data_IF_353194445930
#
_entry.id   IF_353194445930
#
_cell.length_a   1.000
_cell.length_b   1.000
_cell.length_c   1.000
_cell.angle_alpha   90.00
_cell.angle_beta   90.00
_cell.angle_gamma   90.00
#
_symmetry.space_group_name_H-M   'P 1'
#
loop_
_entity.id
_entity.type
_entity.pdbx_description
1 polymer ?
#
# COMPACT_ATOMS: atom_id res chain seq x y z
N UNK A 1 78.74 41.17 2.77
CA UNK A 1 79.67 39.32 2.02
C UNK A 1 77.80 38.92 2.83
N UNK A 2 76.44 39.11 2.48
CA UNK A 2 76.20 39.35 1.59
C UNK A 2 75.43 37.53 0.84
N UNK A 3 74.22 37.13 1.42
CA UNK A 3 73.56 36.40 0.87
C UNK A 3 73.36 34.48 1.24
N UNK A 4 72.95 34.54 2.12
CA UNK A 4 72.46 33.17 2.37
C UNK A 4 71.04 33.09 2.92
N UNK A 5 70.29 33.69 2.70
CA UNK A 5 68.77 33.87 3.38
C UNK A 5 67.71 34.16 2.18
N UNK A 6 67.81 33.50 0.95
CA UNK A 6 66.78 33.73 0.12
C UNK A 6 66.51 32.64 -0.65
N UNK A 7 66.58 31.07 -0.09
CA UNK A 7 66.82 29.81 -0.85
C UNK A 7 65.78 28.75 0.20
N UNK A 8 64.83 29.36 0.48
CA UNK A 8 64.03 28.10 1.66
C UNK A 8 62.31 28.75 1.73
N UNK A 9 62.32 29.52 0.97
CA UNK A 9 60.66 29.93 0.98
C UNK A 9 59.81 29.87 -0.30
N UNK A 10 60.24 29.67 -1.44
CA UNK A 10 60.27 29.33 -2.85
C UNK A 10 60.41 27.71 -3.09
N UNK A 11 60.02 27.05 -2.46
CA UNK A 11 59.60 25.17 -2.54
C UNK A 11 58.49 24.74 -1.93
N UNK A 12 57.41 25.76 -1.46
CA UNK A 12 56.53 25.19 -0.96
C UNK A 12 55.54 25.96 -0.91
N UNK A 13 55.20 26.29 -2.21
CA UNK A 13 54.03 26.64 -3.56
C UNK A 13 54.11 26.03 -3.92
N UNK A 14 53.85 24.83 -4.42
CA UNK A 14 53.52 23.81 -5.36
C UNK A 14 52.95 22.38 -5.77
N UNK A 15 52.33 22.70 -4.42
CA UNK A 15 50.98 21.33 -4.21
C UNK A 15 49.97 21.87 -4.83
N UNK A 16 50.02 22.11 -5.77
CA UNK A 16 48.59 21.90 -6.54
C UNK A 16 47.85 20.74 -5.96
N UNK A 17 47.11 21.00 -5.35
CA UNK A 17 45.88 20.07 -4.86
C UNK A 17 44.99 19.95 -6.50
N UNK A 18 45.32 19.17 -7.04
CA UNK A 18 44.59 18.18 -7.91
C UNK A 18 43.88 17.45 -7.43
N UNK A 19 42.53 18.37 -7.16
CA UNK A 19 41.26 17.61 -6.79
C UNK A 19 41.42 17.10 -7.81
N UNK A 20 41.21 15.32 -7.36
CA UNK A 20 40.24 14.75 -8.71
C UNK A 20 39.18 15.10 -9.11
N UNK A 21 38.85 15.48 -10.13
CA UNK A 21 37.15 15.25 -10.37
C UNK A 21 36.23 14.01 -10.25
N UNK A 22 35.62 14.20 -9.28
CA UNK A 22 34.98 13.04 -9.22
C UNK A 22 34.07 12.88 -10.18
N UNK A 23 34.01 12.34 -10.93
CA UNK A 23 33.18 12.05 -12.25
C UNK A 23 32.60 10.80 -11.78
N UNK A 24 31.20 11.73 -11.86
CA UNK A 24 30.32 10.95 -11.53
C UNK A 24 30.04 9.46 -11.96
N UNK A 25 30.17 8.12 -11.45
CA UNK A 25 30.37 7.27 -12.08
C UNK A 25 29.24 6.90 -12.92
N UNK A 26 29.68 6.93 -14.23
CA UNK A 26 29.04 5.87 -15.41
C UNK A 26 28.96 4.76 -15.39
N UNK A 27 27.59 4.23 -16.35
CA UNK A 27 27.86 3.12 -16.83
C UNK A 27 27.65 3.02 -18.48
N UNK A 28 28.87 2.65 -19.25
CA UNK A 28 28.61 2.24 -20.40
C UNK A 28 27.86 1.30 -20.35
N UNK A 29 27.09 1.46 -22.02
CA UNK A 29 26.16 0.26 -22.64
C UNK A 29 26.36 0.89 -24.61
N UNK A 30 27.14 -0.22 -24.66
CA UNK A 30 27.49 -0.47 -26.08
C UNK A 30 28.60 0.97 -26.36
N UNK A 31 28.50 1.91 -27.48
CA UNK A 31 28.80 2.94 -27.78
C UNK A 31 28.58 4.01 -26.93
N UNK A 32 27.79 4.10 -26.03
CA UNK A 32 27.09 5.14 -25.15
C UNK A 32 27.27 4.90 -23.71
N UNK A 33 26.67 5.84 -22.76
CA UNK A 33 26.59 5.40 -21.10
C UNK A 33 25.51 6.03 -20.82
N UNK A 34 24.91 6.09 -19.17
CA UNK A 34 24.36 6.71 -18.33
C UNK A 34 25.18 7.17 -17.08
N UNK A 35 24.57 8.14 -16.70
CA UNK A 35 25.03 8.74 -14.95
C UNK A 35 24.62 8.05 -14.00
N UNK A 36 25.10 7.58 -13.05
CA UNK A 36 24.49 7.08 -11.50
C UNK A 36 24.04 8.17 -10.70
N UNK A 37 24.90 8.90 -11.15
CA UNK A 37 25.17 10.41 -10.16
C UNK A 37 23.84 11.73 -11.03
N UNK A 38 22.96 12.05 -10.10
CA UNK A 38 22.24 13.77 -10.29
C UNK A 38 23.20 14.50 -10.67
N UNK A 39 23.28 14.92 -11.94
CA UNK A 39 23.80 16.03 -12.55
C UNK A 39 24.04 17.55 -11.96
N UNK A 40 24.69 18.01 -11.74
CA UNK A 40 24.66 19.59 -11.35
C UNK A 40 23.27 20.14 -11.24
N UNK A 41 22.24 20.60 -10.54
CA UNK A 41 20.99 22.00 -10.95
C UNK A 41 20.11 20.48 -11.45
N UNK A 42 20.37 19.33 -11.54
CA UNK A 42 19.37 18.98 -12.04
C UNK A 42 18.62 18.23 -11.02
N UNK A 43 16.62 18.40 -11.07
CA UNK A 43 15.75 17.80 -10.03
C UNK A 43 15.39 16.54 -9.92
N UNK A 44 15.22 15.74 -9.14
CA UNK A 44 14.84 14.21 -8.88
C UNK A 44 13.36 14.44 -9.27
N UNK A 45 12.79 13.09 -8.35
CA UNK A 45 11.11 12.90 -8.33
C UNK A 45 10.89 14.21 -7.21
N UNK A 46 10.02 14.94 -7.37
CA UNK A 46 8.94 15.69 -6.57
C UNK A 46 7.86 15.82 -6.62
N UNK A 47 7.03 16.59 -5.42
CA UNK A 47 5.77 16.11 -4.99
C UNK A 47 5.71 17.95 -6.29
N UNK A 48 3.96 18.11 -6.29
CA UNK A 48 3.77 19.18 -6.83
C UNK A 48 3.72 20.35 -6.46
N UNK A 49 4.70 20.40 -5.03
CA UNK A 49 4.51 21.70 -4.22
C UNK A 49 6.64 22.05 -4.93
N UNK A 50 7.26 20.94 -4.95
CA UNK A 50 8.68 21.06 -5.37
C UNK A 50 9.41 20.72 -4.53
N UNK A 51 8.63 19.81 -3.24
CA UNK A 51 9.70 19.24 -2.16
C UNK A 51 9.90 18.04 -2.94
N UNK A 52 11.13 17.47 -2.85
CA UNK A 52 11.79 15.66 -2.63
C UNK A 52 10.81 14.86 -2.52
N UNK A 53 10.28 13.74 -3.26
CA UNK A 53 9.53 12.51 -2.62
C UNK A 53 10.44 11.54 -2.33
N UNK A 54 10.07 10.74 -1.79
CA UNK A 54 10.70 9.58 -1.44
C UNK A 54 9.68 8.40 -1.45
N UNK A 55 10.09 6.83 -2.03
CA UNK A 55 8.48 6.16 -1.60
C UNK A 55 8.57 5.90 -0.36
N UNK A 56 6.94 5.30 0.00
CA UNK A 56 6.86 4.67 1.00
C UNK A 56 6.92 3.32 0.73
N UNK A 57 8.48 2.77 1.13
CA UNK A 57 8.46 1.20 1.45
C UNK A 57 8.51 0.69 2.35
N UNK A 58 8.13 -0.12 2.89
CA UNK A 58 8.56 -1.13 3.84
C UNK A 58 10.01 -1.37 3.64
N UNK A 59 10.34 -1.26 5.60
CA UNK A 59 11.95 -2.35 6.06
C UNK A 59 13.16 -3.24 4.87
N UNK A 60 11.99 -4.03 4.98
CA UNK A 60 12.23 -5.40 3.97
C UNK A 60 12.10 -5.40 2.57
N UNK A 61 11.60 -4.06 1.78
CA UNK A 61 11.27 -4.29 0.23
C UNK A 61 12.59 -3.74 -0.90
N UNK A 62 12.71 -4.97 -1.74
CA UNK A 62 13.56 -5.14 -2.56
C UNK A 62 13.66 -5.44 -3.94
N UNK A 63 12.07 -4.48 -4.86
CA UNK A 63 11.94 -4.74 -5.71
C UNK A 63 12.54 -3.18 -6.30
N UNK A 64 12.50 -2.88 -7.57
CA UNK A 64 12.60 -1.88 -8.16
C UNK A 64 11.30 -0.96 -8.10
N UNK A 65 11.81 -0.03 -7.54
CA UNK A 65 10.46 1.45 -7.20
C UNK A 65 9.76 1.74 -8.43
N UNK A 66 8.48 1.38 -8.41
CA UNK A 66 7.24 1.00 -9.09
C UNK A 66 6.80 2.34 -9.20
N UNK A 67 6.78 3.04 -10.37
CA UNK A 67 5.56 3.87 -10.68
C UNK A 67 4.79 4.04 -11.81
N UNK A 68 3.95 4.83 -12.07
CA UNK A 68 3.02 4.72 -13.16
C UNK A 68 1.78 4.24 -13.05
N UNK A 69 1.38 3.06 -11.58
CA UNK A 69 0.27 2.21 -11.52
C UNK A 69 -0.86 2.45 -11.46
N UNK A 70 -1.87 2.19 -11.07
CA UNK A 70 -2.69 1.90 -10.35
C UNK A 70 -2.65 2.41 -9.17
N UNK A 71 -1.75 2.19 -8.37
CA UNK A 71 -1.69 1.94 -6.86
C UNK A 71 -0.51 2.92 -6.73
N UNK A 72 -0.03 4.17 -7.33
CA UNK A 72 1.00 4.75 -7.43
C UNK A 72 0.80 5.22 -6.00
N UNK A 73 -0.42 6.10 -5.78
CA UNK A 73 -0.63 6.75 -4.70
C UNK A 73 -0.30 5.90 -3.10
N UNK A 74 0.11 4.96 -3.18
CA UNK A 74 0.37 3.53 -1.81
C UNK A 74 1.79 4.01 -1.93
N UNK A 75 2.69 4.18 -2.75
CA UNK A 75 4.33 4.19 -2.98
C UNK A 75 4.75 5.88 -2.53
N UNK A 76 3.68 6.33 -3.11
CA UNK A 76 3.95 8.11 -3.23
C UNK A 76 2.67 8.63 -2.72
N UNK A 77 3.10 9.72 -1.74
CA UNK A 77 2.29 10.66 -0.89
C UNK A 77 1.17 11.47 -1.88
N UNK A 78 0.13 10.93 -2.14
CA UNK A 78 -0.88 12.03 -3.29
C UNK A 78 -1.42 12.69 -2.31
N UNK A 79 -1.00 14.37 -3.17
CA UNK A 79 -1.02 15.72 -2.34
C UNK A 79 -0.54 15.34 -0.64
N UNK A 80 0.28 15.05 -0.18
CA UNK A 80 0.62 14.49 1.29
C UNK A 80 0.18 13.37 1.69
N UNK A 81 -0.67 12.89 1.51
CA UNK A 81 -1.36 11.80 2.29
C UNK A 81 -0.29 10.62 2.09
N UNK A 82 0.18 10.78 3.57
CA UNK A 82 0.71 8.86 4.25
C UNK A 82 0.59 7.62 3.88
N UNK A 83 -1.15 7.66 3.29
CA UNK A 83 -1.90 6.57 2.96
C UNK A 83 -1.71 6.30 1.60
N UNK A 84 -3.12 6.28 0.74
CA UNK A 84 -3.26 6.21 -0.09
C UNK A 84 -4.43 7.49 -0.58
N UNK A 85 -4.84 7.87 -1.27
CA UNK A 85 -5.58 8.34 -2.73
C UNK A 85 -6.78 7.02 -3.15
N UNK A 86 -7.86 7.15 -3.39
CA UNK A 86 -8.63 6.49 -4.01
C UNK A 86 -7.99 5.05 -4.69
N UNK A 87 -8.01 3.60 -4.77
CA UNK A 87 -7.83 3.03 -5.55
C UNK A 87 -8.53 1.87 -6.62
N UNK A 88 -8.42 2.34 -7.85
CA UNK A 88 -9.94 1.41 -8.35
C UNK A 88 -9.38 -0.15 -9.00
N UNK A 89 -8.82 -0.85 -7.40
CA UNK A 89 -8.98 -2.36 -7.79
C UNK A 89 -9.84 -3.56 -9.10
N UNK A 90 -10.65 -2.78 -8.97
CA UNK A 90 -11.61 -3.43 -9.50
C UNK A 90 -11.61 -5.11 -9.70
N UNK A 91 -13.06 -5.45 -9.44
CA UNK A 91 -14.05 -4.74 -8.55
C UNK A 91 -14.59 -4.17 -7.46
N UNK A 92 -13.20 -3.69 -6.88
CA UNK A 92 -12.62 -3.35 -5.33
C UNK A 92 -12.88 -2.32 -5.65
N UNK A 93 -12.99 -0.59 -5.37
CA UNK A 93 -12.50 0.44 -4.81
C UNK A 93 -12.37 0.44 -3.63
N UNK A 94 -10.46 0.97 -3.33
CA UNK A 94 -10.23 1.17 -1.63
C UNK A 94 -9.50 1.96 -1.36
N UNK A 95 -9.51 2.12 -0.13
CA UNK A 95 -8.53 3.70 0.02
C UNK A 95 -7.81 3.10 1.58
N UNK A 96 -6.43 3.30 1.71
CA UNK A 96 -5.69 2.88 2.39
C UNK A 96 -5.94 4.19 3.59
N UNK A 97 -6.35 4.28 5.05
CA UNK A 97 -6.48 5.31 5.72
C UNK A 97 -5.26 4.55 7.11
N UNK A 98 -5.27 5.67 8.19
CA UNK A 98 -4.83 5.55 9.35
C UNK A 98 -4.75 4.90 10.09
N UNK A 99 -6.30 4.02 10.16
CA UNK A 99 -6.71 2.61 10.89
C UNK A 99 -7.26 1.85 9.84
N UNK A 100 -6.62 1.43 8.53
CA UNK A 100 -6.49 0.38 7.97
C UNK A 100 -7.02 0.88 6.56
N UNK A 101 -7.90 -0.37 5.73
CA UNK A 101 -8.48 -0.39 4.36
C UNK A 101 -10.11 0.01 4.12
N UNK A 102 -10.49 0.94 4.11
CA UNK A 102 -11.45 0.87 3.40
C UNK A 102 -11.96 0.63 2.31
N UNK A 103 -12.84 -0.19 2.36
CA UNK A 103 -13.42 -1.20 0.80
C UNK A 103 -14.78 -0.19 0.43
N UNK A 104 -14.64 -0.51 -0.83
CA UNK A 104 -16.36 -0.04 -1.15
C UNK A 104 -16.55 -0.57 -3.08
N UNK A 105 -17.60 -0.55 -3.52
CA UNK A 105 -17.91 -0.90 -4.92
C UNK A 105 -19.06 -0.34 -5.45
N UNK A 106 -18.77 0.20 -6.52
CA UNK A 106 -19.52 1.42 -7.20
C UNK A 106 -19.90 1.13 -8.72
N UNK A 107 -21.29 0.06 -8.39
CA UNK A 107 -21.81 0.04 -9.43
C UNK A 107 -22.28 0.79 -10.86
N UNK A 108 -23.02 2.07 -10.30
CA UNK A 108 -23.84 3.13 -10.93
C UNK A 108 -22.87 4.08 -10.90
N UNK A 109 -22.84 4.45 -12.32
CA UNK A 109 -22.55 5.57 -12.49
C UNK A 109 -23.39 7.23 -11.99
N UNK A 110 -22.21 8.24 -12.05
CA UNK A 110 -23.49 9.76 -11.45
C UNK A 110 -23.09 10.58 -13.22
N UNK A 111 -23.97 10.88 -13.89
CA UNK A 111 -23.45 11.93 -14.65
C UNK A 111 -23.60 13.30 -14.36
N UNK A 112 -22.41 13.55 -14.32
CA UNK A 112 -22.07 14.81 -13.77
C UNK A 112 -21.22 15.42 -14.46
N UNK A 113 -21.21 16.76 -15.36
CA UNK A 113 -20.34 17.80 -15.93
C UNK A 113 -20.03 16.98 -17.54
N UNK A 114 -20.74 16.53 -17.77
CA UNK A 114 -20.48 15.75 -18.67
C UNK A 114 -19.79 14.47 -18.82
N UNK A 115 -19.72 13.93 -17.53
CA UNK A 115 -18.62 12.71 -17.60
C UNK A 115 -19.68 11.87 -16.95
N UNK A 116 -19.27 10.64 -16.91
CA UNK A 116 -19.79 9.54 -15.92
C UNK A 116 -18.86 9.42 -14.92
N UNK A 117 -19.04 9.22 -13.68
CA UNK A 117 -18.52 9.34 -12.35
C UNK A 117 -19.18 7.65 -12.14
N UNK A 118 -17.97 7.22 -11.21
CA UNK A 118 -18.17 6.12 -10.68
C UNK A 118 -17.72 6.62 -8.87
N UNK A 119 -18.49 7.13 -8.52
CA UNK A 119 -17.47 7.95 -6.90
C UNK A 119 -17.38 6.84 -6.09
N UNK A 120 -16.35 6.91 -5.35
CA UNK A 120 -16.09 5.95 -4.28
C UNK A 120 -16.42 6.44 -2.88
N UNK A 121 -17.38 5.15 -2.75
CA UNK A 121 -17.69 5.33 -1.07
C UNK A 121 -17.18 4.14 -0.82
N UNK A 122 -16.89 4.52 1.12
CA UNK A 122 -16.52 3.44 1.74
C UNK A 122 -17.59 3.09 2.64
N UNK A 123 -17.81 1.73 2.15
CA UNK A 123 -18.70 0.82 2.92
C UNK A 123 -18.40 0.14 3.77
N UNK A 124 -17.28 -0.29 3.72
CA UNK A 124 -16.34 -1.07 5.15
C UNK A 124 -14.72 -0.64 5.50
N UNK A 125 -14.84 -0.76 7.02
CA UNK A 125 -12.91 -0.49 6.89
C UNK A 125 -12.62 -2.11 7.55
N UNK A 126 -11.60 -2.30 7.15
CA UNK A 126 -10.89 -3.27 7.49
C UNK A 126 -9.45 -2.99 8.41
N UNK A 127 -9.57 -3.10 9.56
CA UNK A 127 -8.16 -2.80 10.26
C UNK A 127 -8.10 -3.47 12.10
N UNK A 128 -7.51 -3.07 12.43
CA UNK A 128 -7.30 -3.49 13.74
C UNK A 128 -7.85 -2.91 15.13
N UNK A 129 -8.36 -3.90 16.22
CA UNK A 129 -8.83 -2.73 17.39
C UNK A 129 -8.12 -1.96 18.12
N UNK A 130 -8.09 -0.64 18.21
CA UNK A 130 -7.03 0.32 19.31
C UNK A 130 -6.43 0.29 18.30
N UNK A 131 -5.87 0.76 17.11
CA UNK A 131 -4.92 0.28 15.96
C UNK A 131 -4.87 1.37 14.86
N UNK A 132 -3.98 2.32 15.21
CA UNK A 132 -3.78 3.35 13.96
C UNK A 132 -2.11 3.25 13.93
N UNK A 133 -1.96 3.51 12.13
CA UNK A 133 -0.06 3.64 12.04
C UNK A 133 -0.24 5.33 11.57
N UNK A 134 0.90 5.64 11.24
CA UNK A 134 1.66 7.25 11.00
C UNK A 134 1.36 7.51 8.89
N UNK A 135 1.41 5.97 8.06
CA UNK A 135 1.81 5.50 7.15
C UNK A 135 0.99 4.18 6.83
N UNK A 136 1.12 3.87 5.13
CA UNK A 136 1.03 2.87 5.11
C UNK A 136 1.91 3.08 3.82
N UNK A 137 2.71 1.40 3.60
CA UNK A 137 4.23 1.54 3.20
C UNK A 137 4.06 0.33 2.11
N UNK A 138 4.61 0.30 0.92
CA UNK A 138 4.39 -0.86 0.12
C UNK A 138 5.37 -2.06 0.66
N UNK A 139 4.70 -3.46 1.06
CA UNK A 139 5.95 -4.41 1.35
C UNK A 139 6.55 -5.10 0.13
N UNK A 140 5.72 -5.38 -1.17
CA UNK A 140 5.50 -6.12 -2.17
C UNK A 140 4.61 -5.90 -3.59
N UNK A 141 5.18 -6.07 -4.93
CA UNK A 141 3.73 -5.80 -5.53
C UNK A 141 4.33 -7.19 -6.92
N UNK A 142 3.40 -7.60 -7.19
CA UNK A 142 3.49 -8.17 -9.01
C UNK A 142 2.79 -7.59 -9.96
N UNK A 143 2.83 -8.39 -10.89
CA UNK A 143 2.45 -7.63 -12.89
C UNK A 143 0.84 -7.19 -11.95
N UNK A 144 0.16 -7.24 -11.51
CA UNK A 144 -1.56 -6.84 -10.93
C UNK A 144 -1.85 -6.60 -9.38
N UNK A 145 -0.87 -7.74 -8.41
CA UNK A 145 -1.36 -7.54 -7.06
C UNK A 145 -0.02 -6.40 -6.53
N UNK A 146 -0.49 -5.49 -5.26
CA UNK A 146 0.44 -4.82 -4.46
C UNK A 146 -0.04 -5.16 -2.83
N UNK A 147 0.85 -5.51 -2.31
CA UNK A 147 0.68 -5.62 -0.80
C UNK A 147 1.26 -4.49 -0.38
N UNK A 148 0.07 -3.93 0.65
CA UNK A 148 0.63 -3.10 1.81
C UNK A 148 1.03 -3.38 3.11
N UNK A 149 1.51 -2.69 4.12
CA UNK A 149 1.76 -2.95 5.60
C UNK A 149 1.54 -1.42 6.24
N UNK A 150 0.82 -1.62 7.39
CA UNK A 150 0.33 -0.55 8.49
C UNK A 150 1.24 -0.30 9.60
N UNK A 151 1.59 0.04 10.12
CA UNK A 151 2.83 -0.39 11.22
C UNK A 151 2.81 0.31 12.35
N UNK A 152 2.79 0.11 13.88
CA UNK A 152 3.17 1.05 15.25
C UNK A 152 3.25 -0.01 16.21
N UNK A 153 4.99 0.18 16.28
CA UNK A 153 5.63 -0.33 17.13
C UNK A 153 5.60 -2.35 16.98
N UNK A 154 5.32 -2.95 17.25
CA UNK A 154 5.34 -4.49 17.23
C UNK A 154 4.07 -5.16 16.19
N UNK A 155 3.01 -3.93 16.44
CA UNK A 155 1.75 -4.06 15.30
C UNK A 155 2.08 -3.83 14.47
N UNK A 156 1.44 -4.83 13.49
CA UNK A 156 0.99 -4.94 11.77
C UNK A 156 -0.07 -5.25 11.61
N UNK A 157 -0.29 -4.24 10.40
CA UNK A 157 -1.38 -4.99 9.63
C UNK A 157 -1.14 -4.94 8.00
N UNK A 158 -1.22 -6.04 7.01
CA UNK A 158 -0.78 -6.17 6.01
C UNK A 158 -1.90 -6.65 4.97
N UNK A 159 -2.25 -5.78 4.25
CA UNK A 159 -3.42 -6.41 3.34
C UNK A 159 -2.85 -6.03 1.58
N UNK A 160 -2.89 -7.60 1.08
CA UNK A 160 -2.86 -7.65 -0.44
C UNK A 160 -4.88 -7.67 -1.41
N UNK A 161 -4.35 -6.59 -1.99
CA UNK A 161 -5.27 -6.29 -3.11
C UNK A 161 -4.35 -6.38 -4.66
N UNK A 162 -5.59 -6.69 -6.28
CA UNK A 162 -5.10 -6.66 -7.45
C UNK A 162 -5.99 -6.57 -7.79
N UNK A 163 -5.84 -5.94 -9.38
CA UNK A 163 -6.99 -5.95 -10.40
C UNK A 163 -7.48 -7.09 -10.40
N UNK A 164 -8.76 -6.97 -10.74
CA UNK A 164 -9.69 -8.25 -10.95
C UNK A 164 -10.08 -9.31 -9.78
N UNK A 165 -9.45 -8.74 -8.59
CA UNK A 165 -9.58 -9.96 -7.32
C UNK A 165 -10.92 -9.22 -6.99
N UNK A 166 -12.02 -10.24 -6.34
CA UNK A 166 -12.73 -9.55 -5.42
C UNK A 166 -12.63 -9.90 -3.83
N UNK A 167 -11.34 -10.40 -3.65
CA UNK A 167 -10.69 -10.31 -2.32
C UNK A 167 -9.84 -9.02 -2.57
N UNK A 168 -9.68 -8.79 -0.82
CA UNK A 168 -8.85 -8.62 0.05
C UNK A 168 -8.03 -9.48 1.03
N UNK A 169 -6.99 -9.66 0.86
CA UNK A 169 -6.35 -11.23 1.94
C UNK A 169 -5.47 -10.40 2.75
N UNK A 170 -5.77 -10.05 4.30
CA UNK A 170 -5.37 -9.39 5.19
C UNK A 170 -4.44 -10.46 5.97
N UNK A 171 -3.21 -10.09 6.80
CA UNK A 171 -3.09 -10.60 7.44
C UNK A 171 -2.71 -9.34 8.71
N UNK A 172 -2.05 -9.95 10.25
CA UNK A 172 -2.22 -9.42 11.10
C UNK A 172 -1.81 -9.83 12.31
N UNK A 173 -0.74 -9.12 12.96
CA UNK A 173 0.22 -9.17 13.93
C UNK A 173 -0.50 -8.80 15.08
N UNK A 174 -0.07 -8.81 16.42
CA UNK A 174 -0.28 -8.61 17.73
C UNK A 174 -1.71 -7.53 17.93
N UNK A 175 -2.43 -8.54 17.54
CA UNK A 175 -4.02 -7.72 17.51
C UNK A 175 -5.08 -8.20 16.92
N UNK A 176 -6.48 -7.87 17.22
CA UNK A 176 -8.19 -8.41 16.77
C UNK A 176 -7.91 -7.87 15.69
N UNK A 177 -8.38 -8.63 14.86
CA UNK A 177 -8.95 -8.09 13.27
C UNK A 177 -10.15 -7.47 13.90
N UNK A 178 -10.55 -6.27 13.29
CA UNK A 178 -11.37 -5.64 13.24
C UNK A 178 -12.22 -5.04 11.70
N UNK A 179 -13.61 -5.06 11.98
CA UNK A 179 -14.25 -4.66 10.49
C UNK A 179 -15.55 -3.40 10.77
N UNK A 180 -15.64 -2.60 10.50
CA UNK A 180 -16.20 -1.53 10.80
C UNK A 180 -17.25 -1.18 9.74
N UNK A 181 -18.96 -1.29 9.09
CA UNK A 181 -19.36 -0.88 8.62
C UNK A 181 -19.62 0.28 8.46
N UNK A 182 -19.34 1.33 7.60
CA UNK A 182 -19.41 2.24 7.30
C UNK A 182 -20.85 2.62 6.51
N UNK A 183 -21.36 1.58 5.91
CA UNK A 183 -22.33 1.84 4.69
C UNK A 183 -23.80 1.88 5.57
N UNK A 184 -24.56 2.77 4.98
CA UNK A 184 -25.94 2.71 5.98
C UNK A 184 -26.63 1.04 5.58
N UNK A 185 -27.98 1.19 6.62
CA UNK A 185 -28.73 0.03 6.86
C UNK A 185 -27.52 -1.48 6.73
N UNK A 186 -26.42 -1.73 7.41
CA UNK A 186 -25.53 -2.60 7.84
C UNK A 186 -26.44 -3.32 8.83
N UNK A 187 -26.37 -4.86 8.25
CA UNK A 187 -26.75 -6.09 8.49
C UNK A 187 -25.40 -7.17 8.20
N UNK A 188 -25.64 -7.60 9.66
CA UNK A 188 -24.98 -9.41 9.36
C UNK A 188 -26.12 -10.45 9.12
N UNK A 189 -25.71 -11.06 7.87
CA UNK A 189 -26.91 -11.91 7.45
C UNK A 189 -26.64 -13.49 7.61
N UNK A 190 -24.72 -13.55 7.87
CA UNK A 190 -24.72 -14.82 7.81
C UNK A 190 -23.18 -14.44 9.07
N UNK A 191 -23.47 -15.40 10.39
CA UNK A 191 -21.89 -15.17 11.44
C UNK A 191 -22.13 -17.02 11.81
N UNK A 192 -21.54 -18.10 11.24
CA UNK A 192 -21.19 -18.90 11.44
C UNK A 192 -19.59 -19.07 10.96
N UNK A 193 -19.23 -20.62 11.90
CA UNK A 193 -17.47 -20.55 12.13
C UNK A 193 -16.69 -20.40 11.33
N UNK A 194 -16.56 -18.71 12.00
CA UNK A 194 -15.54 -17.74 11.59
C UNK A 194 -15.89 -16.92 10.53
N UNK A 195 -17.02 -17.36 9.92
CA UNK A 195 -17.49 -16.55 8.42
C UNK A 195 -18.75 -15.49 8.58
N UNK A 196 -18.50 -14.43 8.25
CA UNK A 196 -19.65 -13.54 7.93
C UNK A 196 -20.36 -13.25 6.48
N UNK A 197 -21.50 -12.87 6.84
CA UNK A 197 -21.90 -12.21 5.40
C UNK A 197 -22.57 -10.52 6.26
N UNK A 198 -22.23 -9.48 5.22
CA UNK A 198 -22.82 -8.34 5.74
C UNK A 198 -22.85 -7.92 4.80
N UNK A 199 -23.98 -7.10 4.49
CA UNK A 199 -24.49 -6.34 3.73
C UNK A 199 -24.58 -5.03 4.59
N UNK A 200 -23.84 -3.80 3.59
CA UNK A 200 -23.44 -2.43 4.29
C UNK A 200 -23.63 -1.85 2.71
N UNK A 201 -24.37 -0.41 2.81
CA UNK A 201 -24.70 0.53 1.82
C UNK A 201 -24.79 -0.14 0.91
N UNK A 202 -25.96 -1.46 0.40
CA UNK A 202 -26.41 -1.75 -0.35
C UNK A 202 -25.66 -2.69 -1.05
N UNK A 203 -24.30 -2.92 -0.78
CA UNK A 203 -23.62 -4.05 -1.03
C UNK A 203 -23.03 -4.94 -0.26
N UNK A 204 -22.69 -6.16 -0.39
CA UNK A 204 -22.55 -7.48 0.13
C UNK A 204 -21.18 -7.90 0.09
N UNK A 205 -20.40 -8.55 1.43
CA UNK A 205 -19.29 -9.02 1.42
C UNK A 205 -19.49 -10.11 2.56
N UNK A 206 -18.11 -11.21 2.31
CA UNK A 206 -18.08 -12.21 2.80
C UNK A 206 -16.54 -11.73 3.64
N UNK A 207 -16.59 -12.33 4.85
CA UNK A 207 -15.19 -11.90 5.42
C UNK A 207 -15.00 -13.39 5.84
N UNK A 208 -14.08 -13.87 5.53
CA UNK A 208 -13.44 -15.69 5.94
C UNK A 208 -12.13 -15.58 7.15
N UNK A 209 -12.64 -15.72 8.29
CA UNK A 209 -11.54 -16.14 9.46
C UNK A 209 -11.53 -17.57 9.17
N UNK A 210 -10.42 -18.02 10.06
CA UNK A 210 -9.36 -19.31 10.28
C UNK A 210 -10.65 -20.07 11.14
N UNK A 211 -10.71 -21.50 10.68
CA UNK A 211 -11.36 -22.60 11.43
C UNK A 211 -11.13 -22.69 12.56
N UNK A 212 -12.09 -22.46 13.56
CA UNK A 212 -12.74 -22.42 15.01
C UNK A 212 -12.49 -20.60 15.83
N UNK A 213 -12.30 -19.57 14.22
CA UNK A 213 -12.68 -18.38 14.84
C UNK A 213 -14.12 -17.66 14.95
N UNK A 214 -14.02 -17.10 15.69
CA UNK A 214 -15.31 -16.41 16.18
C UNK A 214 -15.65 -14.86 15.89
N UNK A 215 -16.83 -14.17 15.21
CA UNK A 215 -16.87 -12.92 15.37
C UNK A 215 -18.06 -12.35 16.68
N UNK A 216 -17.16 -11.15 16.87
CA UNK A 216 -18.26 -9.89 18.25
C UNK A 216 -18.83 -9.59 17.28
N UNK A 217 -20.64 -9.34 17.40
CA UNK A 217 -21.21 -8.86 16.85
C UNK A 217 -21.77 -7.40 18.35
N UNK A 218 -20.90 -6.04 17.85
CA UNK A 218 -20.90 -5.17 18.65
C UNK A 218 -21.13 -3.78 18.22
N UNK A 219 -22.07 -3.73 16.49
CA UNK A 219 -21.41 -2.72 15.40
C UNK A 219 -20.48 -2.73 14.87
N UNK A 220 -19.10 -2.98 15.69
CA UNK A 220 -17.95 -3.10 15.12
C UNK A 220 -17.57 -4.63 15.05
N UNK A 221 -17.05 -5.31 14.29
CA UNK A 221 -17.24 -6.78 14.13
C UNK A 221 -15.31 -7.38 14.54
N UNK A 222 -15.27 -7.65 15.60
CA UNK A 222 -13.78 -8.08 15.78
C UNK A 222 -13.63 -9.69 16.13
N UNK A 223 -12.60 -10.13 16.01
CA UNK A 223 -12.21 -11.51 15.68
C UNK A 223 -10.49 -11.85 16.40
N UNK A 224 -10.23 -13.01 17.09
CA UNK A 224 -8.69 -13.09 17.54
C UNK A 224 -8.30 -13.49 16.64
N UNK A 225 -9.07 -14.17 15.62
CA UNK A 225 -8.86 -15.20 14.27
C UNK A 225 -8.72 -16.36 15.10
N UNK A 226 -8.76 -17.15 16.09
CA UNK A 226 -8.82 -18.30 16.64
C UNK A 226 -6.88 -18.21 17.16
N UNK A 227 -6.11 -16.97 17.60
CA UNK A 227 -4.64 -16.92 17.56
C UNK A 227 -4.18 -16.92 16.34
N UNK A 228 -4.52 -17.19 14.88
CA UNK A 228 -3.68 -17.38 14.07
C UNK A 228 -3.90 -15.59 13.27
N UNK A 229 -3.26 -15.42 12.23
CA UNK A 229 -2.24 -14.82 11.70
C UNK A 229 -3.29 -13.08 10.56
N UNK A 230 -4.18 -14.30 9.67
CA UNK A 230 -4.80 -14.22 8.51
C UNK A 230 -6.36 -14.42 8.83
N UNK A 231 -7.15 -13.44 7.25
CA UNK A 231 -8.35 -13.45 6.97
C UNK A 231 -8.23 -13.24 5.50
N UNK A 232 -9.45 -12.96 5.37
CA UNK A 232 -9.84 -12.26 3.47
C UNK A 232 -11.19 -11.67 3.93
N UNK A 233 -11.39 -10.31 2.53
CA UNK A 233 -12.41 -10.20 2.55
C UNK A 233 -13.12 -9.96 1.27
N UNK A 234 -14.14 -10.46 0.96
CA UNK A 234 -14.78 -10.17 -0.59
C UNK A 234 -15.68 -9.63 -0.94
N UNK A 235 -15.94 -9.17 -2.14
CA UNK A 235 -17.30 -8.18 -2.78
C UNK A 235 -18.32 -9.66 -3.28
N UNK A 236 -19.45 -9.47 -2.84
CA UNK A 236 -20.12 -10.72 -3.04
C UNK A 236 -21.18 -10.17 -4.47
N UNK A 237 -21.28 -10.86 -5.42
CA UNK A 237 -22.52 -10.70 -6.25
C UNK A 237 -23.91 -10.90 -5.82
N UNK A 238 -24.05 -11.15 -4.98
CA UNK A 238 -25.57 -11.50 -4.31
C UNK A 238 -25.30 -12.06 -2.52
N UNK A 239 -26.28 -12.16 -1.87
CA UNK A 239 -26.55 -12.57 -0.63
C UNK A 239 -26.84 -14.32 -0.18
N UNK A 240 -26.84 -15.31 -1.90
CA UNK A 240 -26.77 -16.33 -1.31
C UNK A 240 -25.84 -17.22 -0.60
N UNK A 241 -26.69 -18.26 0.03
CA UNK A 241 -25.91 -19.28 0.69
C UNK A 241 -24.63 -20.00 -0.09
N UNK A 242 -24.87 -20.43 -1.00
CA UNK A 242 -24.29 -21.10 -2.27
C UNK A 242 -23.37 -20.18 -2.79
N UNK A 243 -23.55 -18.88 -2.75
CA UNK A 243 -22.41 -17.70 -2.80
C UNK A 243 -21.29 -17.42 -2.31
N UNK A 244 -21.56 -17.61 -0.85
CA UNK A 244 -20.94 -17.65 0.12
C UNK A 244 -19.99 -18.69 0.27
N UNK A 245 -20.28 -19.62 0.10
CA UNK A 245 -19.69 -21.10 0.37
C UNK A 245 -18.37 -21.18 -1.03
N UNK A 246 -19.12 -20.90 -1.95
CA UNK A 246 -18.05 -20.39 -3.15
C UNK A 246 -16.81 -19.65 -3.00
N UNK A 247 -17.35 -18.51 -2.31
CA UNK A 247 -16.20 -17.83 -2.10
C UNK A 247 -14.97 -17.91 -0.91
N UNK A 248 -16.05 -18.53 0.65
CA UNK A 248 -15.16 -19.31 1.33
C UNK A 248 -14.14 -20.08 1.00
N UNK A 249 -14.83 -21.85 -0.51
CA UNK A 249 -13.48 -22.49 -0.59
C UNK A 249 -12.66 -21.40 -1.29
N UNK A 250 -12.22 -20.57 -1.44
CA UNK A 250 -11.35 -19.60 -2.02
C UNK A 250 -10.37 -18.95 -1.43
N UNK A 251 -11.25 -18.59 -0.29
CA UNK A 251 -10.92 -17.24 0.98
C UNK A 251 -9.67 -17.86 1.37
N UNK A 252 -9.01 -18.65 1.10
CA UNK A 252 -7.84 -18.74 2.00
C UNK A 252 -6.65 -19.35 0.96
N UNK A 253 -6.94 -18.84 -0.38
CA UNK A 253 -5.84 -19.17 -1.56
C UNK A 253 -5.13 -17.68 -1.53
N UNK A 254 -4.35 -17.40 -0.91
CA UNK A 254 -3.72 -16.02 -0.96
C UNK A 254 -2.97 -15.88 -1.94
N UNK A 255 -3.02 -14.51 -2.82
CA UNK A 255 -2.36 -14.03 -3.84
C UNK A 255 -1.02 -13.97 -3.58
N UNK A 256 0.18 -14.44 -3.67
CA UNK A 256 1.70 -14.24 -3.30
C UNK A 256 2.43 -13.88 -4.37
N UNK A 257 1.91 -13.85 -5.60
CA UNK A 257 2.68 -13.47 -6.46
C UNK A 257 2.01 -13.56 -7.63
N UNK A 258 1.96 -12.16 -8.99
CA UNK A 258 1.47 -12.48 -10.21
C UNK A 258 2.04 -11.86 -11.13
N UNK A 259 2.00 -12.87 -12.47
CA UNK A 259 3.16 -12.26 -13.59
C UNK A 259 2.19 -12.36 -14.86
N UNK A 260 2.55 -11.74 -15.92
CA UNK A 260 1.66 -11.60 -17.38
C UNK A 260 2.62 -12.17 -18.44
#
# INVERSE_FOLDING_TARGET
>A
MIRFRTLLYLFLILMWCSTPNAFGQSVDVGAGSYSTSLPSGAVGPQKANGQNISPKVSSNFAQPIQTNDWWSSLIYPFYGDQHSNVLYAHPLNVRATSSGLEMGHTQNHVFAANDYLYPFTADLRVGMANFTAPSTQVVSYGDWTVTSIWQTGSKDLQATIGHGLPYVYFRVNEGEAEIVPLGSNSTVWHNQEGVLGITTGGKSYGVFAPAGSSWNESGTLRSSLNGKDYFSVAILPDTRPETLELFRSHAYAFVTNSLV
#
